data_IF_488776358323
#
_entry.id   IF_488776358323
#
_cell.length_a   1.000
_cell.length_b   1.000
_cell.length_c   1.000
_cell.angle_alpha   90.00
_cell.angle_beta   90.00
_cell.angle_gamma   90.00
#
_symmetry.space_group_name_H-M   'P 1'
#
loop_
_entity.id
_entity.type
_entity.pdbx_description
1 polymer ?
#
# COMPACT_ATOMS: atom_id res chain seq x y z
N UNK A 1 2.81 -5.13 57.73
CA UNK A 1 3.82 -4.76 56.90
C UNK A 1 4.16 -5.48 55.41
N UNK A 2 3.84 -6.65 55.54
CA UNK A 2 4.32 -7.15 54.05
C UNK A 2 2.91 -7.33 53.15
N UNK A 3 1.78 -6.51 53.35
CA UNK A 3 0.69 -6.44 52.13
C UNK A 3 0.93 -5.19 51.87
N UNK A 4 1.98 -4.37 51.88
CA UNK A 4 1.78 -3.12 51.10
C UNK A 4 3.01 -2.84 50.16
N UNK A 5 3.91 -3.74 50.19
CA UNK A 5 4.58 -4.51 49.27
C UNK A 5 4.27 -4.77 47.68
N UNK A 6 3.48 -5.53 47.73
CA UNK A 6 2.82 -6.16 46.91
C UNK A 6 1.80 -5.76 45.96
N UNK A 7 1.15 -4.48 46.76
CA UNK A 7 0.06 -4.10 45.80
C UNK A 7 0.83 -2.68 45.16
N UNK A 8 1.56 -2.03 45.59
CA UNK A 8 3.10 -1.21 45.45
C UNK A 8 3.85 -2.27 44.00
N UNK A 9 3.80 -3.63 43.76
CA UNK A 9 4.69 -3.84 43.13
C UNK A 9 3.73 -4.39 41.51
N UNK A 10 2.44 -4.72 41.94
CA UNK A 10 1.01 -4.90 40.98
C UNK A 10 0.92 -3.54 40.26
N UNK A 11 1.25 -2.24 41.28
CA UNK A 11 0.55 -1.08 40.39
C UNK A 11 1.80 -0.36 39.73
N UNK A 12 3.18 -0.64 40.00
CA UNK A 12 4.22 -0.58 39.45
C UNK A 12 4.65 -1.86 38.09
N UNK A 13 3.85 -2.55 37.88
CA UNK A 13 3.99 -3.51 36.55
C UNK A 13 2.57 -3.19 36.10
N UNK A 14 1.45 -2.82 36.32
CA UNK A 14 0.54 -2.34 35.69
C UNK A 14 1.03 -1.06 34.66
N UNK A 15 1.94 0.26 35.48
CA UNK A 15 2.15 1.30 34.96
C UNK A 15 2.88 1.33 33.58
N UNK A 16 4.02 0.28 34.00
CA UNK A 16 5.19 -0.79 32.79
C UNK A 16 4.31 -0.94 31.40
N UNK A 17 3.16 -1.61 32.16
CA UNK A 17 2.49 -2.61 31.02
C UNK A 17 1.93 -1.33 29.73
N UNK A 18 1.48 -0.33 30.65
CA UNK A 18 0.24 0.82 30.27
C UNK A 18 1.04 2.10 29.21
N UNK A 19 2.23 1.84 29.36
CA UNK A 19 3.38 2.85 29.36
C UNK A 19 3.74 2.14 27.92
N UNK A 20 4.27 0.28 27.76
CA UNK A 20 4.85 -0.47 26.89
C UNK A 20 3.78 -0.31 25.56
N UNK A 21 2.44 -0.63 26.17
CA UNK A 21 1.41 -0.48 25.33
C UNK A 21 1.40 1.03 24.74
N UNK A 22 1.26 1.90 25.45
CA UNK A 22 1.25 3.46 24.79
C UNK A 22 2.28 3.65 24.00
N UNK A 23 3.65 2.78 24.38
CA UNK A 23 4.71 3.43 23.27
C UNK A 23 4.78 2.18 21.90
N UNK A 24 3.79 1.24 22.18
CA UNK A 24 3.95 0.28 21.01
C UNK A 24 2.90 0.80 19.96
N UNK A 25 1.66 1.23 20.76
CA UNK A 25 0.55 2.09 19.85
C UNK A 25 1.30 3.56 18.85
N UNK A 26 2.41 4.28 19.71
CA UNK A 26 2.92 5.72 19.50
C UNK A 26 4.27 5.51 18.48
N UNK A 27 4.62 4.36 18.95
CA UNK A 27 5.61 4.07 17.87
C UNK A 27 5.55 2.95 16.30
N UNK A 28 4.60 2.24 16.64
CA UNK A 28 4.24 1.01 15.68
C UNK A 28 2.80 1.15 14.72
N UNK A 29 2.07 2.09 15.30
CA UNK A 29 1.19 2.87 14.75
C UNK A 29 1.16 3.98 13.87
N UNK A 30 2.20 4.94 13.98
CA UNK A 30 2.27 5.83 13.21
C UNK A 30 2.95 5.59 12.11
N UNK A 31 2.06 5.79 10.52
CA UNK A 31 3.06 5.94 9.76
C UNK A 31 3.84 7.03 9.17
N UNK A 32 4.84 6.63 8.30
CA UNK A 32 6.12 7.91 8.60
C UNK A 32 5.92 8.74 8.08
N UNK A 33 5.82 10.14 8.75
CA UNK A 33 5.35 11.24 7.89
C UNK A 33 6.12 11.55 6.70
N UNK A 34 7.39 11.01 6.28
CA UNK A 34 7.82 10.98 5.24
C UNK A 34 6.65 10.24 3.76
N UNK A 35 6.47 8.95 4.13
CA UNK A 35 5.18 8.12 3.49
C UNK A 35 4.40 8.86 3.47
N UNK A 36 3.59 9.04 4.23
CA UNK A 36 2.17 10.31 4.35
C UNK A 36 2.34 11.28 3.54
N UNK A 37 3.55 11.75 3.51
CA UNK A 37 3.66 13.18 2.36
C UNK A 37 3.61 13.01 1.27
N UNK A 38 4.51 11.50 0.72
CA UNK A 38 4.85 11.10 -0.57
C UNK A 38 3.47 10.68 -0.97
N UNK A 39 2.33 10.00 -0.40
CA UNK A 39 1.13 9.39 -0.81
C UNK A 39 0.03 10.69 -0.99
N UNK A 40 0.46 12.08 -0.03
CA UNK A 40 -0.33 12.93 -0.60
C UNK A 40 -0.05 13.92 -1.46
N UNK A 41 1.31 13.70 -1.73
CA UNK A 41 1.76 14.34 -3.18
C UNK A 41 1.10 13.06 -4.69
N UNK A 42 0.99 12.28 -4.29
CA UNK A 42 0.38 10.98 -5.28
C UNK A 42 -1.50 11.69 -5.37
N UNK A 43 -1.82 11.77 -4.41
CA UNK A 43 -3.58 12.44 -4.19
C UNK A 43 -3.48 14.17 -4.91
N UNK A 44 -2.62 14.87 -4.57
CA UNK A 44 -2.71 16.22 -4.92
C UNK A 44 -2.01 16.54 -6.17
N UNK A 45 -1.30 15.68 -7.14
CA UNK A 45 -0.66 15.48 -8.07
C UNK A 45 -1.70 14.91 -9.41
N UNK A 46 -1.87 13.95 -8.49
CA UNK A 46 -3.15 13.10 -9.93
C UNK A 46 -3.47 13.38 -10.47
N UNK A 47 -3.73 13.28 -11.56
CA UNK A 47 -4.23 13.19 -12.94
C UNK A 47 -5.57 12.73 -12.61
N UNK A 48 -7.17 13.30 -13.52
CA UNK A 48 -8.63 12.29 -12.45
C UNK A 48 -8.11 11.25 -13.17
N UNK A 49 -7.73 10.20 -14.00
CA UNK A 49 -7.22 9.16 -14.42
C UNK A 49 -6.30 8.41 -13.05
N UNK A 50 -5.90 8.86 -12.78
CA UNK A 50 -5.25 7.98 -11.73
C UNK A 50 -5.73 8.54 -10.39
N UNK A 51 -6.39 9.70 -10.20
CA UNK A 51 -7.32 9.47 -8.77
C UNK A 51 -8.30 8.71 -9.24
N UNK A 52 -9.63 8.78 -9.90
CA UNK A 52 -10.55 7.88 -10.62
C UNK A 52 -10.12 6.26 -10.23
N UNK A 53 -8.92 5.74 -10.28
CA UNK A 53 -8.51 4.78 -10.96
C UNK A 53 -9.07 3.67 -9.56
N UNK A 54 -9.29 2.65 -10.22
CA UNK A 54 -9.75 0.88 -9.39
C UNK A 54 -8.87 0.93 -8.58
N UNK A 55 -7.68 0.84 -8.97
CA UNK A 55 -6.42 0.34 -7.81
C UNK A 55 -6.11 1.94 -6.89
N UNK A 56 -6.14 1.52 -5.75
CA UNK A 56 -5.34 3.08 -5.36
C UNK A 56 -3.60 2.75 -5.25
N UNK A 57 -3.15 3.14 -5.93
CA UNK A 57 -1.57 3.41 -5.66
C UNK A 57 -0.82 4.29 -4.58
N UNK A 58 -0.41 3.87 -3.86
CA UNK A 58 0.34 4.34 -2.77
C UNK A 58 1.67 4.01 -2.49
N UNK A 59 2.46 4.41 -1.64
CA UNK A 59 3.89 4.23 -1.14
C UNK A 59 3.45 3.39 0.16
N UNK A 60 3.87 2.05 0.41
CA UNK A 60 4.01 1.54 1.46
C UNK A 60 5.17 1.79 2.40
N UNK A 61 5.94 2.24 1.89
CA UNK A 61 7.34 2.57 2.88
C UNK A 61 8.26 3.37 1.76
N UNK A 62 9.69 3.85 2.65
CA UNK A 62 11.01 4.58 2.40
C UNK A 62 11.47 3.94 2.95
N UNK A 63 12.64 3.29 2.34
CA UNK A 63 14.06 1.98 2.39
C UNK A 63 15.03 3.61 1.90
N UNK A 64 15.30 4.22 2.63
CA UNK A 64 16.51 5.66 2.35
C UNK A 64 15.50 6.27 1.69
N UNK A 65 16.05 5.92 0.36
CA UNK A 65 15.48 7.07 -0.78
C UNK A 65 15.16 6.12 -1.62
N UNK A 66 14.72 4.75 -1.39
CA UNK A 66 13.95 3.59 -2.38
C UNK A 66 12.41 3.82 -2.02
N UNK A 67 11.42 4.36 -2.47
CA UNK A 67 10.01 4.43 -2.21
C UNK A 67 9.83 2.74 -2.67
N UNK A 68 8.97 2.16 -1.47
CA UNK A 68 7.86 0.85 -2.14
C UNK A 68 7.05 1.51 -2.25
N UNK A 69 6.29 0.87 -3.75
CA UNK A 69 4.90 1.26 -3.74
C UNK A 69 4.10 -0.35 -3.92
N UNK A 70 3.24 0.12 -3.93
CA UNK A 70 2.03 -1.28 -3.99
C UNK A 70 1.82 -0.90 -5.66
N UNK A 71 1.86 -2.18 -5.83
CA UNK A 71 1.11 -2.73 -7.05
C UNK A 71 0.00 -4.33 -7.27
N UNK A 72 -1.10 -4.05 -8.37
CA UNK A 72 -1.64 -5.25 -8.55
C UNK A 72 -0.98 -5.90 -9.20
N UNK A 73 -0.20 -6.09 -10.03
CA UNK A 73 0.83 -6.82 -11.07
C UNK A 73 1.70 -7.05 -10.50
N UNK A 74 1.88 -8.35 -11.01
CA UNK A 74 2.95 -9.59 -10.74
C UNK A 74 3.06 -10.33 -12.25
N UNK A 75 4.92 -10.48 -12.08
CA UNK A 75 5.13 -11.15 -13.40
C UNK A 75 4.73 -12.85 -13.09
N UNK A 76 4.66 -12.93 -12.23
CA UNK A 76 4.13 -14.31 -11.89
C UNK A 76 2.32 -14.57 -12.20
N UNK A 77 1.71 -13.46 -12.67
CA UNK A 77 0.44 -13.65 -12.18
C UNK A 77 -0.48 -13.21 -13.85
N UNK A 78 -1.03 -14.20 -14.63
CA UNK A 78 -1.69 -13.82 -15.49
C UNK A 78 -2.20 -12.65 -15.52
N UNK A 79 -1.87 -12.12 -16.57
CA UNK A 79 -2.31 -10.16 -17.22
C UNK A 79 -4.04 -10.37 -16.75
N UNK A 80 -4.85 -11.31 -17.49
CA UNK A 80 -6.14 -10.83 -17.50
C UNK A 80 -6.67 -11.39 -16.31
N UNK A 81 -6.06 -12.40 -15.01
CA UNK A 81 -6.80 -12.31 -13.82
C UNK A 81 -6.77 -10.62 -12.95
N UNK A 82 -5.49 -10.33 -13.12
CA UNK A 82 -5.60 -9.11 -12.66
C UNK A 82 -6.51 -7.95 -13.20
N UNK A 83 -6.48 -7.90 -14.75
CA UNK A 83 -7.23 -7.30 -15.48
C UNK A 83 -9.08 -7.49 -15.35
N UNK A 84 -9.62 -8.86 -14.89
CA UNK A 84 -10.46 -9.31 -14.56
C UNK A 84 -11.15 -8.68 -13.19
N UNK A 85 -9.89 -8.51 -12.22
CA UNK A 85 -9.87 -7.96 -10.93
C UNK A 85 -10.30 -6.57 -11.06
N UNK A 86 -9.79 -5.96 -11.40
CA UNK A 86 -10.00 -4.57 -11.72
C UNK A 86 -11.29 -4.06 -12.87
N UNK A 87 -11.43 -4.97 -13.81
CA UNK A 87 -12.50 -4.34 -14.51
C UNK A 87 -13.56 -5.87 -14.71
N UNK A 88 -14.07 -6.25 -13.51
CA UNK A 88 -15.29 -7.25 -13.63
C UNK A 88 -15.94 -7.31 -14.96
N UNK A 89 -16.11 -6.37 -15.52
CA UNK A 89 -17.19 -6.52 -17.09
C UNK A 89 -15.73 -7.71 -17.83
N UNK A 90 -15.00 -7.27 -18.07
CA UNK A 90 -13.81 -7.59 -18.61
C UNK A 90 -13.38 -9.47 -18.76
N UNK A 91 -13.73 -9.71 -16.93
CA UNK A 91 -13.61 -11.10 -16.62
C UNK A 91 -14.30 -12.10 -18.08
N UNK A 92 -12.54 -13.54 -18.22
CA UNK A 92 -13.40 -14.34 -18.66
C UNK A 92 -13.10 -13.96 -20.80
N UNK A 93 -13.23 -12.29 -20.71
CA UNK A 93 -12.65 -12.19 -22.30
C UNK A 93 -11.16 -12.75 -22.36
N UNK A 94 -11.50 -12.69 -23.80
CA UNK A 94 -9.82 -12.90 -24.56
C UNK A 94 -8.80 -11.75 -24.41
N UNK A 95 -7.73 -11.85 -24.53
CA UNK A 95 -6.69 -10.95 -24.34
C UNK A 95 -6.38 -10.25 -25.29
N UNK A 96 -6.55 -10.72 -26.48
CA UNK A 96 -6.59 -9.95 -27.81
C UNK A 96 -8.27 -8.86 -27.81
N UNK A 97 -9.09 -9.12 -27.10
CA UNK A 97 -10.23 -8.09 -26.88
C UNK A 97 -9.83 -6.87 -27.30
N UNK A 98 -10.04 -5.71 -27.54
CA UNK A 98 -9.78 -4.22 -28.23
C UNK A 98 -10.06 -3.88 -26.39
N UNK A 99 -10.96 -3.85 -25.44
CA UNK A 99 -10.91 -3.56 -24.03
C UNK A 99 -10.42 -4.27 -23.30
N UNK A 100 -9.89 -5.27 -23.87
CA UNK A 100 -8.82 -5.74 -22.49
C UNK A 100 -7.64 -5.02 -22.63
N UNK A 101 -7.38 -4.61 -24.42
CA UNK A 101 -5.94 -3.58 -24.61
C UNK A 101 -5.90 -2.56 -24.05
N UNK A 102 -6.94 -2.46 -23.62
CA UNK A 102 -7.23 -0.22 -23.46
C UNK A 102 -7.28 -0.66 -22.19
N UNK A 103 -7.91 -1.52 -21.18
CA UNK A 103 -7.54 -1.70 -19.96
C UNK A 103 -6.22 -1.74 -19.73
N UNK A 104 -5.33 -2.84 -20.12
CA UNK A 104 -3.86 -2.81 -19.91
C UNK A 104 -2.79 -1.41 -19.98
N UNK A 105 -3.58 -0.70 -21.17
CA UNK A 105 -2.68 -0.19 -21.43
C UNK A 105 -2.81 1.48 -20.46
N UNK A 106 -3.92 1.62 -20.21
CA UNK A 106 -4.72 2.70 -18.98
C UNK A 106 -3.77 2.33 -17.68
N UNK A 107 -3.62 0.74 -17.23
CA UNK A 107 -3.11 0.30 -15.84
C UNK A 107 -1.61 0.67 -16.23
N UNK A 108 -0.96 0.65 -17.21
CA UNK A 108 0.57 0.93 -17.21
C UNK A 108 0.65 2.46 -17.11
N UNK A 109 -0.22 2.80 -17.81
CA UNK A 109 -0.28 4.45 -18.04
C UNK A 109 -0.30 5.25 -16.28
N UNK A 110 -1.41 4.77 -15.23
CA UNK A 110 -1.52 5.19 -14.20
C UNK A 110 -0.70 4.88 -13.44
N UNK A 111 -0.01 3.73 -13.70
CA UNK A 111 1.34 3.01 -12.71
C UNK A 111 2.31 3.88 -12.88
N UNK A 112 2.56 4.25 -13.96
CA UNK A 112 3.69 4.83 -14.45
C UNK A 112 3.54 6.67 -14.12
N UNK A 113 2.23 6.82 -14.05
CA UNK A 113 2.00 8.65 -13.82
C UNK A 113 2.14 8.67 -12.03
N UNK A 114 1.95 7.49 -11.66
CA UNK A 114 2.16 7.38 -10.12
C UNK A 114 3.25 7.38 -9.77
N UNK A 115 4.23 6.59 -10.06
CA UNK A 115 5.79 6.42 -9.67
C UNK A 115 6.81 7.55 -10.32
N UNK A 116 6.34 8.29 -11.11
CA UNK A 116 6.85 9.42 -11.95
C UNK A 116 6.21 10.58 -10.43
N UNK A 117 5.01 10.81 -10.18
CA UNK A 117 5.00 11.78 -8.94
C UNK A 117 5.83 11.57 -7.80
N UNK A 118 5.95 10.55 -7.63
CA UNK A 118 6.63 9.69 -6.31
C UNK A 118 8.30 10.20 -6.42
N UNK A 119 9.08 9.42 -7.62
CA UNK A 119 10.38 9.81 -8.38
C UNK A 119 10.96 11.51 -8.28
N UNK A 120 9.35 12.88 -8.08
CA UNK A 120 9.85 13.56 -8.33
C UNK A 120 9.89 15.18 -6.90
N UNK A 121 9.76 13.49 -5.90
CA UNK A 121 9.76 14.40 -4.62
C UNK A 121 11.02 14.08 -4.12
N UNK A 122 11.35 15.58 -3.18
CA UNK A 122 12.36 15.04 -2.62
C UNK A 122 13.34 14.27 -1.39
N UNK A 123 14.35 13.40 -1.71
CA UNK A 123 14.93 12.45 -1.03
C UNK A 123 14.42 10.95 -1.68
N UNK A 124 13.60 10.80 -2.71
CA UNK A 124 13.09 9.93 -3.57
C UNK A 124 14.13 9.68 -4.28
N UNK A 125 15.23 8.90 -4.77
CA UNK A 125 15.97 8.17 -6.35
C UNK A 125 15.61 6.98 -7.17
N UNK A 126 14.79 5.99 -5.93
CA UNK A 126 14.44 5.05 -6.76
C UNK A 126 12.50 4.96 -6.37
N UNK A 127 12.25 4.09 -7.05
CA UNK A 127 10.86 3.30 -6.85
C UNK A 127 10.70 1.72 -7.14
N UNK A 128 10.73 1.38 -5.95
CA UNK A 128 9.99 -0.36 -6.52
C UNK A 128 8.71 -0.61 -6.20
N UNK A 129 8.37 -1.49 -6.96
CA UNK A 129 6.90 -2.42 -6.62
C UNK A 129 6.74 -3.99 -6.14
N UNK A 130 6.11 -3.61 -4.86
CA UNK A 130 5.45 -4.67 -4.39
C UNK A 130 4.27 -5.20 -4.56
N UNK A 131 3.96 -6.36 -4.55
CA UNK A 131 2.96 -6.83 -5.01
C UNK A 131 1.70 -6.56 -3.97
N UNK A 132 0.54 -6.08 -4.02
CA UNK A 132 -0.86 -6.25 -2.87
C UNK A 132 -1.53 -7.10 -3.11
N UNK A 133 -0.89 -8.05 -2.44
CA UNK A 133 -1.59 -9.43 -2.17
C UNK A 133 -2.95 -9.38 -1.42
N UNK A 134 -2.92 -8.35 -0.46
CA UNK A 134 -4.33 -8.06 0.38
C UNK A 134 -5.70 -7.62 -0.72
N UNK A 135 -5.26 -6.87 -1.22
CA UNK A 135 -5.90 -6.25 -2.36
C UNK A 135 -6.71 -7.25 -3.48
N UNK A 136 -5.50 -8.03 -3.86
CA UNK A 136 -6.09 -9.09 -4.82
C UNK A 136 -6.79 -10.53 -4.20
N UNK A 137 -6.60 -10.50 -2.91
CA UNK A 137 -7.62 -11.54 -2.27
C UNK A 137 -8.15 -11.08 -1.68
N UNK A 138 -8.50 -9.93 -1.23
CA UNK A 138 -10.32 -9.23 -1.47
C UNK A 138 -11.22 -9.01 -2.39
N UNK A 139 -10.07 -8.89 -3.84
CA UNK A 139 -10.79 -9.35 -5.17
C UNK A 139 -11.21 -10.39 -5.99
N UNK A 140 -10.63 -11.70 -4.71
CA UNK A 140 -11.25 -12.86 -5.37
C UNK A 140 -9.95 -13.51 -6.05
N UNK A 141 -8.82 -13.21 -6.13
CA UNK A 141 -7.44 -13.65 -6.84
C UNK A 141 -6.95 -14.44 -5.65
N UNK A 142 -6.23 -15.72 -5.90
CA UNK A 142 -5.71 -16.96 -5.00
C UNK A 142 -4.60 -16.20 -5.93
N UNK A 143 -3.32 -16.66 -4.49
CA UNK A 143 -1.93 -16.53 -5.14
C UNK A 143 -1.25 -17.64 -4.65
N UNK A 144 -1.79 -18.60 -5.24
CA UNK A 144 -1.31 -20.53 -4.71
C UNK A 144 -1.14 -20.74 -6.62
#
# INVERSE_FOLDING_TARGET
MKHESRLGKKITIALIVVLALGAIYWFGLRTDPKVAALNQAIHEKASPALRDYHYPFRVLRLDDTVAVMATPRSPAMPVYRMIGALYPSLAGKAPDNPDFVAAEKELAKVQSEAKDIVLEQPGVTEVKWELDENWLISHGISLN
#
